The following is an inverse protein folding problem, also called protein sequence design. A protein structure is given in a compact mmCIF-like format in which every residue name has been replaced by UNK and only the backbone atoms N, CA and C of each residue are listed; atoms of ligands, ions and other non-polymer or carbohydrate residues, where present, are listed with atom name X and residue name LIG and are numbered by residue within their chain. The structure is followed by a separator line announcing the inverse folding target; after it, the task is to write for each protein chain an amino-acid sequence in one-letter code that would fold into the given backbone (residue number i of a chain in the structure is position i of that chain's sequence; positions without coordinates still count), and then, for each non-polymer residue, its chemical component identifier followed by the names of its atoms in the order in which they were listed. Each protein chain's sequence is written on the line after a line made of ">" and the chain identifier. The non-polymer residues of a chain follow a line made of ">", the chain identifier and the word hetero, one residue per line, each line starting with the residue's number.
data_IF_104342577887
#
_entry.id   IF_104342577887
#
_cell.length_a   1.000
_cell.length_b   1.000
_cell.length_c   1.000
_cell.angle_alpha   90.00
_cell.angle_beta   90.00
_cell.angle_gamma   90.00
#
_symmetry.space_group_name_H-M   'P 1'
#
loop_
_entity.id
_entity.type
_entity.pdbx_description
1 polymer ?
#
# COMPACT_ATOMS: atom_id res chain seq x y z
N UNK A 1 -37.47 7.50 10.00
CA UNK A 1 -35.92 7.80 10.45
C UNK A 1 -35.14 6.32 10.19
N UNK A 2 -35.69 5.26 11.00
CA UNK A 2 -34.45 3.90 10.83
C UNK A 2 -34.56 3.18 9.46
N UNK A 3 -35.55 3.49 8.88
CA UNK A 3 -36.23 2.81 7.12
C UNK A 3 -34.98 3.67 6.35
N UNK A 4 -34.81 4.99 6.51
CA UNK A 4 -34.27 6.03 5.46
C UNK A 4 -32.54 5.78 6.04
N UNK A 5 -32.41 4.99 7.35
CA UNK A 5 -30.73 5.33 7.32
C UNK A 5 -30.60 3.91 6.94
N UNK A 6 -31.23 3.08 6.53
CA UNK A 6 -31.39 1.46 6.38
C UNK A 6 -30.81 1.54 4.80
N UNK A 7 -31.69 2.09 4.26
CA UNK A 7 -31.47 2.20 2.80
C UNK A 7 -30.65 2.59 2.52
N UNK A 8 -30.38 4.07 2.87
CA UNK A 8 -28.98 5.19 2.38
C UNK A 8 -27.97 3.80 3.09
N UNK A 9 -27.71 3.13 4.08
CA UNK A 9 -26.12 2.09 4.20
C UNK A 9 -26.23 0.98 2.98
N UNK A 10 -27.78 0.91 2.45
CA UNK A 10 -27.94 -0.62 1.66
C UNK A 10 -27.27 -0.36 0.53
N UNK A 11 -27.64 1.00 0.13
CA UNK A 11 -26.71 1.67 -1.31
C UNK A 11 -25.46 1.73 -1.41
N UNK A 12 -24.85 2.36 -0.15
CA UNK A 12 -23.69 2.21 -0.19
C UNK A 12 -22.84 0.89 -0.24
N UNK A 13 -23.17 0.44 0.49
CA UNK A 13 -22.76 -1.49 0.19
C UNK A 13 -22.81 -1.60 -1.02
N UNK A 14 -24.05 -1.33 -1.45
CA UNK A 14 -24.31 -1.91 -2.74
C UNK A 14 -23.24 -1.65 -3.92
N UNK A 15 -23.03 -0.19 -3.64
CA UNK A 15 -22.07 0.33 -4.81
C UNK A 15 -20.74 -0.63 -5.05
N UNK A 16 -20.16 -0.69 -3.58
CA UNK A 16 -18.95 -1.43 -3.69
C UNK A 16 -18.64 -2.70 -4.18
N UNK A 17 -19.41 -3.08 -5.00
CA UNK A 17 -19.77 -4.65 -5.97
C UNK A 17 -19.08 -4.23 -7.00
N UNK A 18 -19.49 -2.71 -7.22
CA UNK A 18 -18.70 -2.31 -8.85
C UNK A 18 -17.16 -2.47 -9.13
N UNK A 19 -16.25 -3.01 -9.27
CA UNK A 19 -14.86 -2.96 -9.77
C UNK A 19 -13.93 -2.19 -10.55
N UNK A 20 -13.62 -1.26 -10.68
CA UNK A 20 -12.93 0.19 -11.04
C UNK A 20 -11.81 -0.17 -12.18
N UNK A 21 -10.99 -1.92 -12.04
CA UNK A 21 -10.42 -2.39 -12.93
C UNK A 21 -8.91 -1.51 -12.17
N UNK A 22 -8.62 -0.83 -11.17
CA UNK A 22 -6.69 0.09 -11.37
C UNK A 22 -7.15 1.62 -11.62
N UNK A 23 -8.75 1.44 -11.89
CA UNK A 23 -9.00 3.49 -12.02
C UNK A 23 -9.29 3.57 -10.75
N UNK A 24 -8.84 4.06 -9.67
CA UNK A 24 -9.60 4.35 -8.47
C UNK A 24 -10.82 5.83 -8.73
N UNK A 25 -9.74 6.75 -9.23
CA UNK A 25 -10.47 7.69 -9.79
C UNK A 25 -12.04 7.67 -10.37
N UNK A 26 -12.46 6.33 -10.55
CA UNK A 26 -14.01 5.90 -11.32
C UNK A 26 -14.99 5.97 -10.04
N UNK A 27 -14.31 5.29 -8.48
CA UNK A 27 -15.28 5.41 -7.75
C UNK A 27 -14.59 6.49 -6.73
N UNK A 28 -14.29 7.44 -7.00
CA UNK A 28 -13.63 8.47 -6.38
C UNK A 28 -14.95 9.22 -5.86
N UNK A 29 -16.07 9.94 -6.62
CA UNK A 29 -17.16 10.42 -6.63
C UNK A 29 -17.90 10.07 -5.41
N UNK A 30 -18.16 8.29 -6.10
CA UNK A 30 -18.96 7.45 -4.71
C UNK A 30 -18.19 7.52 -3.38
N UNK A 31 -17.18 7.23 -3.17
CA UNK A 31 -16.60 7.84 -1.78
C UNK A 31 -16.35 8.96 -1.51
N UNK A 32 -16.47 10.45 -1.87
CA UNK A 32 -16.60 11.42 -1.54
C UNK A 32 -18.02 11.49 -0.97
N UNK A 33 -19.38 11.00 -2.03
CA UNK A 33 -20.59 10.64 -1.31
C UNK A 33 -20.74 10.06 -0.20
N UNK A 34 -20.82 8.57 0.05
CA UNK A 34 -20.68 8.45 1.28
C UNK A 34 -20.14 8.86 2.36
N UNK A 35 -19.15 9.08 2.12
CA UNK A 35 -18.00 9.91 3.23
C UNK A 35 -18.80 11.31 3.94
N UNK A 36 -19.48 12.02 2.73
CA UNK A 36 -20.49 13.13 2.84
C UNK A 36 -21.40 12.96 3.98
N UNK A 37 -22.39 11.70 2.94
CA UNK A 37 -23.41 11.47 3.73
C UNK A 37 -23.84 10.88 5.09
N UNK A 38 -22.58 9.37 5.20
CA UNK A 38 -22.52 9.43 6.49
C UNK A 38 -21.16 9.00 6.76
N UNK A 39 -20.28 10.30 7.92
CA UNK A 39 -19.06 9.92 8.17
C UNK A 39 -18.93 8.84 9.51
N UNK A 40 -19.57 8.52 10.02
CA UNK A 40 -19.39 7.81 11.48
C UNK A 40 -19.67 6.70 10.50
N UNK A 41 -20.58 6.05 9.79
CA UNK A 41 -20.01 4.71 9.03
C UNK A 41 -19.46 4.44 8.27
N UNK A 42 -18.74 5.68 7.51
CA UNK A 42 -17.97 4.99 6.14
C UNK A 42 -16.61 4.75 6.96
N UNK A 43 -16.30 5.74 8.14
CA UNK A 43 -15.22 5.11 8.96
C UNK A 43 -15.60 3.61 9.38
N UNK A 44 -16.23 3.02 10.19
CA UNK A 44 -16.56 1.95 10.47
C UNK A 44 -16.62 1.02 9.08
N UNK A 45 -17.50 1.06 8.16
CA UNK A 45 -17.00 0.06 6.82
C UNK A 45 -15.76 0.36 6.25
N UNK A 46 -15.13 1.50 6.28
CA UNK A 46 -14.05 1.41 5.98
C UNK A 46 -12.54 0.48 6.68
N UNK A 47 -13.06 0.44 7.97
CA UNK A 47 -12.47 -0.43 8.77
C UNK A 47 -12.91 -2.06 9.02
N UNK A 48 -14.34 -2.38 8.25
CA UNK A 48 -15.05 -3.59 8.59
C UNK A 48 -14.15 -3.77 6.90
N UNK A 49 -14.01 -3.54 5.38
CA UNK A 49 -13.84 -3.12 4.58
C UNK A 49 -12.33 -3.90 4.12
N UNK A 50 -11.54 -3.18 5.44
CA UNK A 50 -10.22 -4.25 5.31
C UNK A 50 -9.79 -5.11 5.60
N UNK A 51 -10.68 -5.44 6.35
CA UNK A 51 -10.77 -6.96 6.59
C UNK A 51 -11.56 -8.11 6.28
N UNK A 52 -12.53 -7.69 5.21
CA UNK A 52 -13.55 -8.67 4.83
C UNK A 52 -14.05 -8.04 3.29
N UNK A 53 -13.47 -7.05 2.62
CA UNK A 53 -13.73 -6.41 1.66
C UNK A 53 -12.86 -7.58 0.71
N UNK A 54 -13.88 -7.82 -1.25
CA UNK A 54 -12.71 -8.40 -2.00
C UNK A 54 -11.92 -7.00 -2.68
N UNK A 55 -12.46 -6.43 -3.03
CA UNK A 55 -12.28 -5.50 -3.91
C UNK A 55 -11.24 -4.64 -3.47
N UNK A 56 -10.28 -4.79 -4.19
CA UNK A 56 -8.81 -4.09 -3.53
C UNK A 56 -8.87 -2.92 -4.01
N UNK A 57 -9.24 -2.19 -5.31
CA UNK A 57 -9.39 -1.09 -5.53
C UNK A 57 -10.63 0.02 -4.40
N UNK A 58 -11.82 -0.37 -4.09
CA UNK A 58 -12.59 0.36 -2.75
C UNK A 58 -11.52 0.18 -1.40
N UNK A 59 -10.86 -1.07 -1.04
CA UNK A 59 -9.86 -0.86 0.34
C UNK A 59 -8.93 0.33 -0.15
N UNK A 60 -8.28 0.84 -1.02
CA UNK A 60 -7.50 1.75 -1.03
C UNK A 60 -7.75 3.07 -1.61
N UNK A 61 -9.13 3.31 -1.91
CA UNK A 61 -9.70 4.38 -2.31
C UNK A 61 -10.56 4.99 -0.65
N UNK A 62 -10.75 3.88 0.15
CA UNK A 62 -10.90 3.73 1.50
C UNK A 62 -10.22 4.45 2.36
N UNK A 63 -9.05 4.40 2.41
CA UNK A 63 -7.34 4.42 2.85
C UNK A 63 -7.40 5.60 2.40
N UNK A 64 -7.21 6.45 1.33
CA UNK A 64 -7.13 7.62 0.78
C UNK A 64 -7.81 8.34 1.29
N UNK A 65 -9.74 8.60 1.62
CA UNK A 65 -10.43 9.35 2.17
C UNK A 65 -10.06 9.16 3.52
N UNK A 66 -10.07 8.37 4.03
CA UNK A 66 -9.79 7.98 5.84
C UNK A 66 -8.13 9.06 5.73
N UNK A 67 -7.15 9.05 5.07
CA UNK A 67 -5.69 9.84 5.47
C UNK A 67 -6.04 11.26 5.67
N UNK A 68 -7.10 11.53 4.11
CA UNK A 68 -7.45 12.87 3.84
C UNK A 68 -8.74 13.59 4.66
N UNK A 69 -9.54 12.88 5.28
CA UNK A 69 -10.64 13.63 5.93
C UNK A 69 -9.95 14.21 7.23
N UNK A 70 -10.84 15.61 7.52
CA UNK A 70 -11.22 16.47 8.60
C UNK A 70 -11.36 15.77 9.70
N UNK A 71 -11.90 14.81 9.65
CA UNK A 71 -12.31 14.17 11.40
C UNK A 71 -10.79 12.99 11.76
N UNK A 72 -10.38 13.69 12.93
CA UNK A 72 -9.04 12.68 13.09
C UNK A 72 -9.61 11.05 13.79
N UNK A 73 -10.36 11.00 13.86
CA UNK A 73 -10.88 9.04 14.37
C UNK A 73 -10.23 8.68 12.70
N UNK A 74 -10.51 9.28 11.44
CA UNK A 74 -10.49 8.90 10.21
C UNK A 74 -9.14 8.48 10.15
N UNK A 75 -8.64 9.87 10.34
CA UNK A 75 -6.93 9.84 9.81
C UNK A 75 -6.11 8.62 10.45
N UNK A 76 -6.78 8.73 12.05
CA UNK A 76 -5.77 7.76 12.78
C UNK A 76 -6.13 5.74 12.35
N UNK A 77 -7.74 5.58 11.96
CA UNK A 77 -7.46 4.56 11.06
C UNK A 77 -7.10 4.22 10.09
N UNK A 78 -7.03 5.41 9.13
CA UNK A 78 -6.07 5.69 7.38
C UNK A 78 -4.58 4.56 8.06
N UNK A 79 -4.11 5.58 9.01
CA UNK A 79 -2.94 5.54 8.97
C UNK A 79 -2.67 4.18 9.83
N UNK A 80 -3.33 3.40 10.40
CA UNK A 80 -3.49 2.44 10.90
C UNK A 80 -3.32 0.79 9.70
N UNK A 81 -4.89 1.24 9.38
CA UNK A 81 -5.04 0.28 8.47
C UNK A 81 -3.88 0.72 6.88
N UNK A 82 -3.33 1.70 6.55
CA UNK A 82 -1.96 1.75 6.25
C UNK A 82 -0.45 1.08 5.55
N UNK A 83 -0.27 0.60 7.20
CA UNK A 83 0.69 -0.26 8.05
C UNK A 83 0.35 -1.53 7.63
N UNK A 84 -0.88 -1.89 7.37
CA UNK A 84 -0.97 -3.41 6.80
C UNK A 84 -0.97 -3.54 5.22
N UNK A 85 -0.73 -3.03 4.55
CA UNK A 85 -0.79 -2.94 3.00
C UNK A 85 0.48 -3.50 2.77
N UNK A 86 0.57 -3.94 1.35
CA UNK A 86 1.40 -4.18 0.65
C UNK A 86 2.27 -3.08 -0.27
N UNK A 87 3.54 -3.28 -0.41
CA UNK A 87 4.27 -1.57 -1.04
C UNK A 87 3.24 -1.77 -2.56
N UNK A 88 2.71 -1.76 -3.25
CA UNK A 88 2.25 -1.60 -4.48
C UNK A 88 1.11 -0.86 -3.67
N UNK A 89 0.15 -1.64 -3.11
CA UNK A 89 -0.93 -0.49 -2.59
C UNK A 89 -0.61 0.29 -2.02
N UNK A 90 0.59 0.54 -0.98
CA UNK A 90 0.52 2.04 -0.05
C UNK A 90 0.58 2.71 -1.30
N UNK A 91 1.64 2.75 -2.32
CA UNK A 91 1.97 3.68 -3.49
C UNK A 91 0.94 3.94 -4.32
N UNK A 92 -0.16 3.16 -4.50
CA UNK A 92 -1.38 3.42 -5.06
C UNK A 92 -2.14 4.46 -4.32
N UNK A 93 -2.28 3.69 -3.04
CA UNK A 93 -2.99 5.06 -2.15
C UNK A 93 -2.25 6.32 -2.26
N UNK A 94 -0.67 6.65 -2.16
CA UNK A 94 0.10 7.71 -2.20
C UNK A 94 -0.32 8.34 -3.29
N UNK A 95 0.13 7.93 -4.67
CA UNK A 95 -0.24 8.03 -5.93
C UNK A 95 -1.92 8.75 -5.75
N UNK A 96 -2.41 8.28 -5.64
CA UNK A 96 -3.96 8.76 -5.81
C UNK A 96 -4.46 9.89 -4.79
N UNK A 97 -3.50 10.18 -3.88
CA UNK A 97 -3.69 11.19 -2.47
C UNK A 97 -3.05 11.99 -3.77
N UNK A 98 -1.99 12.17 -4.21
CA UNK A 98 -1.36 13.20 -4.96
C UNK A 98 -2.22 13.49 -6.11
N UNK A 99 -3.03 12.58 -7.29
CA UNK A 99 -3.24 13.00 -7.94
C UNK A 99 -4.58 13.84 -7.84
N UNK A 100 -5.91 13.17 -6.61
CA UNK A 100 -6.96 13.52 -6.29
C UNK A 100 -6.93 15.09 -5.31
N UNK A 101 -5.77 14.63 -4.56
CA UNK A 101 -6.13 15.81 -3.41
C UNK A 101 -4.92 17.10 -3.31
N UNK A 102 -5.13 17.40 -4.89
CA UNK A 102 -4.11 19.24 -5.00
C UNK A 102 -2.93 18.25 -4.34
N UNK A 103 -1.98 17.39 -5.09
CA UNK A 103 -0.74 17.42 -5.15
C UNK A 103 -0.29 17.03 -4.07
N UNK A 104 -0.26 17.27 -2.84
CA UNK A 104 0.16 17.53 -1.41
C UNK A 104 -0.27 16.37 -0.67
N UNK A 105 0.39 15.87 0.30
CA UNK A 105 0.15 14.54 1.12
C UNK A 105 -0.30 15.23 2.61
N UNK A 106 -1.23 15.46 3.39
CA UNK A 106 -1.19 15.53 4.60
C UNK A 106 0.15 15.32 5.48
N UNK A 107 0.76 16.00 6.76
CA UNK A 107 1.68 15.62 7.49
C UNK A 107 1.86 13.89 7.72
N UNK A 108 0.52 13.75 8.46
CA UNK A 108 -0.39 12.71 8.90
C UNK A 108 0.48 11.35 7.93
N UNK A 109 0.09 11.49 6.78
CA UNK A 109 -0.22 10.51 5.86
C UNK A 109 1.38 10.49 5.63
N UNK A 110 2.03 11.22 5.35
CA UNK A 110 3.69 11.68 5.51
C UNK A 110 4.19 10.74 6.44
N UNK A 111 3.93 10.55 7.70
CA UNK A 111 4.42 10.30 9.02
C UNK A 111 4.21 8.39 8.79
N UNK A 112 2.86 8.21 8.51
CA UNK A 112 2.21 6.96 7.99
C UNK A 112 3.16 6.38 7.08
N UNK A 113 3.83 6.70 6.36
CA UNK A 113 4.56 6.16 5.49
C UNK A 113 5.98 5.77 5.66
N UNK A 114 6.08 7.23 6.54
CA UNK A 114 7.69 7.24 6.99
C UNK A 114 7.90 5.53 7.45
N UNK A 115 7.05 5.60 8.95
CA UNK A 115 6.68 4.65 9.67
C UNK A 115 6.60 3.18 9.33
N UNK A 116 5.91 3.19 8.11
CA UNK A 116 5.53 1.97 7.10
C UNK A 116 7.03 1.57 6.93
N UNK A 117 7.81 2.42 5.89
CA UNK A 117 8.97 2.39 5.82
C UNK A 117 10.09 1.81 6.19
N UNK A 118 10.14 2.25 7.97
CA UNK A 118 10.79 2.12 8.88
C UNK A 118 10.35 0.95 9.08
N UNK A 119 9.31 0.52 9.56
CA UNK A 119 9.06 -0.71 9.83
C UNK A 119 9.71 -2.04 8.75
N UNK A 120 9.28 -1.76 7.99
CA UNK A 120 10.19 -3.00 7.05
C UNK A 120 11.73 -2.45 7.33
N UNK A 121 12.10 -2.00 6.94
CA UNK A 121 14.00 -1.39 7.02
C UNK A 121 14.56 -2.14 8.23
N UNK A 122 13.73 -2.01 9.60
CA UNK A 122 13.83 -2.41 10.60
C UNK A 122 13.85 -4.17 10.92
N UNK A 123 13.43 -5.03 10.23
CA UNK A 123 13.48 -6.36 10.16
C UNK A 123 14.06 -6.41 8.01
N UNK A 124 16.00 -7.04 7.94
CA UNK A 124 15.98 -7.11 6.87
C UNK A 124 15.35 -8.22 5.86
N UNK A 125 15.64 -9.04 6.44
CA UNK A 125 14.46 -10.71 6.02
C UNK A 125 13.05 -9.81 5.47
N UNK A 126 12.06 -8.74 6.06
CA UNK A 126 10.89 -8.35 6.02
C UNK A 126 11.27 -7.11 4.60
N UNK A 127 11.96 -6.61 4.88
CA UNK A 127 12.06 -5.81 3.35
C UNK A 127 12.75 -6.44 2.32
N UNK A 128 13.62 -6.82 2.60
CA UNK A 128 14.07 -7.82 1.14
C UNK A 128 13.32 -8.63 0.33
N UNK A 129 12.11 -8.99 1.70
CA UNK A 129 10.70 -9.99 0.97
C UNK A 129 9.75 -9.18 0.01
N UNK A 130 9.69 -8.11 0.66
CA UNK A 130 9.39 -6.68 0.31
C UNK A 130 9.43 -6.71 -0.81
N UNK A 131 10.85 -6.43 -1.10
CA UNK A 131 11.80 -5.74 -2.27
C UNK A 131 11.67 -6.47 -3.51
N UNK A 132 11.68 -7.96 -3.60
CA UNK A 132 11.91 -8.36 -4.21
C UNK A 132 10.37 -8.37 -5.19
N UNK A 133 9.21 -8.73 -4.82
CA UNK A 133 8.21 -8.59 -5.31
C UNK A 133 7.45 -7.19 -5.47
N UNK A 134 8.09 -6.12 -4.86
CA UNK A 134 7.41 -4.79 -4.67
C UNK A 134 8.63 -3.51 -5.11
N UNK A 135 9.64 -3.86 -5.72
CA UNK A 135 10.93 -3.10 -6.18
C UNK A 135 10.59 -1.78 -6.42
N UNK A 136 9.59 -1.85 -7.01
CA UNK A 136 9.44 -0.75 -8.15
C UNK A 136 7.93 0.09 -7.19
N UNK A 137 7.69 -0.49 -6.24
CA UNK A 137 6.29 0.40 -5.06
C UNK A 137 7.18 1.11 -4.40
N UNK A 138 8.70 0.55 -3.74
CA UNK A 138 9.16 0.81 -2.60
C UNK A 138 10.04 1.98 -2.91
N UNK A 139 10.48 1.97 -4.39
CA UNK A 139 11.16 3.02 -4.93
C UNK A 139 10.82 4.09 -5.19
N UNK A 140 9.62 4.05 -5.57
CA UNK A 140 8.35 5.24 -6.03
C UNK A 140 8.69 5.80 -4.18
N UNK A 141 7.72 5.26 -3.10
CA UNK A 141 7.33 5.69 -2.08
C UNK A 141 8.76 6.75 -1.47
N UNK A 142 9.98 6.16 -1.56
CA UNK A 142 11.17 6.56 -1.30
C UNK A 142 11.52 7.92 -2.02
N UNK A 143 11.19 7.85 -3.45
CA UNK A 143 11.91 9.06 -4.20
C UNK A 143 10.50 10.18 -3.95
N UNK A 144 9.40 9.43 -4.46
CA UNK A 144 7.94 10.25 -4.45
C UNK A 144 7.61 11.07 -3.32
N UNK A 145 8.23 10.91 -1.95
CA UNK A 145 8.33 11.49 -0.40
C UNK A 145 9.21 12.16 -0.47
N UNK A 146 10.90 11.95 -0.50
CA UNK A 146 12.07 12.46 -0.44
C UNK A 146 12.38 11.98 0.59
N UNK A 147 12.20 10.56 1.08
CA UNK A 147 12.17 9.99 2.19
C UNK A 147 13.76 9.10 2.43
N UNK A 148 14.74 9.04 3.03
CA UNK A 148 16.09 8.94 3.02
C UNK A 148 15.89 7.36 3.13
N UNK A 149 16.28 6.63 2.36
CA UNK A 149 16.49 4.83 2.96
C UNK A 149 17.55 4.98 3.95
N UNK A 150 17.11 3.61 4.35
CA UNK A 150 18.86 2.99 5.50
C UNK A 150 19.85 2.56 4.34
N UNK A 151 21.01 2.29 4.69
CA UNK A 151 22.10 1.21 3.73
C UNK A 151 21.23 0.64 3.12
N UNK A 152 20.79 -0.56 3.81
CA UNK A 152 20.70 -1.73 3.32
C UNK A 152 19.13 -1.41 1.96
N UNK A 153 18.48 -0.92 2.33
CA UNK A 153 17.57 -0.44 1.45
C UNK A 153 17.61 1.01 0.27
N UNK A 154 19.10 1.50 0.53
CA UNK A 154 19.67 2.33 -0.27
C UNK A 154 20.77 1.19 -2.01
N UNK A 155 21.40 0.30 -0.69
CA UNK A 155 22.20 -0.69 -1.68
C UNK A 155 21.26 -2.07 -2.73
N UNK A 156 20.07 -1.82 -2.15
CA UNK A 156 19.03 -2.26 -2.81
C UNK A 156 18.24 -2.26 -3.40
N UNK A 157 17.90 -0.65 -3.70
CA UNK A 157 16.86 -0.49 -4.12
C UNK A 157 17.29 0.51 -5.64
N UNK A 158 18.31 1.22 -5.09
CA UNK A 158 19.09 2.70 -5.33
C UNK A 158 20.43 2.10 -6.38
N UNK A 159 21.30 1.49 -5.71
CA UNK A 159 22.62 1.20 -6.02
C UNK A 159 22.58 -0.24 -6.48
N UNK A 160 21.37 -0.64 -6.69
CA UNK A 160 21.67 -2.53 -6.98
C UNK A 160 22.68 -3.14 -6.86
N UNK A 161 23.50 -2.79 -5.52
CA UNK A 161 24.13 -3.66 -4.55
C UNK A 161 24.20 -4.46 -3.27
N UNK A 162 22.94 -4.96 -3.72
CA UNK A 162 22.38 -6.24 -2.46
C UNK A 162 23.48 -6.52 -1.80
N UNK A 163 23.25 -6.28 -0.29
CA UNK A 163 24.67 -7.31 0.32
C UNK A 163 24.23 -8.51 0.58
N UNK A 164 25.50 -9.54 0.78
CA UNK A 164 25.42 -11.06 0.34
C UNK A 164 24.74 -11.55 1.28
N UNK A 165 24.50 -11.26 2.50
CA UNK A 165 23.35 -12.18 3.21
C UNK A 165 21.57 -12.10 2.50
N UNK A 166 21.48 -10.86 1.89
CA UNK A 166 20.39 -10.78 1.02
C UNK A 166 19.61 -12.13 0.17
N UNK A 167 18.21 -12.22 0.15
CA UNK A 167 17.83 -13.01 -0.93
C UNK A 167 17.75 -12.53 -2.53
N UNK A 168 18.15 -11.03 -2.79
CA UNK A 168 18.20 -10.28 -3.87
C UNK A 168 19.29 -10.43 -4.41
N UNK A 169 20.03 -10.58 -3.85
CA UNK A 169 21.67 -10.94 -3.93
C UNK A 169 21.67 -12.07 -4.09
N UNK A 170 21.35 -13.50 -3.67
CA UNK A 170 21.13 -14.63 -4.36
C UNK A 170 20.53 -15.08 -5.61
N UNK A 171 19.39 -14.17 -5.64
CA UNK A 171 18.56 -13.87 -7.52
C UNK A 171 19.52 -13.58 -8.07
N UNK A 172 20.22 -12.58 -7.81
CA UNK A 172 21.32 -11.85 -8.95
C UNK A 172 22.55 -12.71 -9.08
N UNK A 173 22.84 -13.61 -8.32
CA UNK A 173 23.66 -14.78 -8.74
C UNK A 173 23.12 -15.69 -9.88
N UNK A 174 21.77 -16.25 -9.24
CA UNK A 174 21.04 -16.93 -10.35
C UNK A 174 20.38 -16.64 -11.20
N UNK A 175 19.95 -14.89 -11.51
CA UNK A 175 20.08 -14.61 -12.93
C UNK A 175 21.67 -14.64 -13.82
N UNK A 176 22.54 -14.53 -13.26
CA UNK A 176 23.95 -14.63 -13.44
C UNK A 176 24.43 -16.29 -14.35
N UNK A 177 23.64 -17.07 -13.54
CA UNK A 177 23.98 -18.43 -13.79
C UNK A 177 24.07 -18.81 -15.40
N UNK A 178 24.96 -19.17 -16.36
CA UNK A 178 25.06 -19.47 -17.17
C UNK A 178 24.36 -20.80 -17.78
N UNK A 179 23.99 -21.49 -16.98
CA UNK A 179 23.54 -23.04 -16.63
C UNK A 179 22.62 -23.47 -16.31
N UNK A 180 21.47 -24.15 -16.61
CA UNK A 180 19.94 -24.69 -15.79
C UNK A 180 20.59 -25.18 -14.62
N UNK A 181 21.24 -26.08 -14.64
CA UNK A 181 21.80 -26.90 -13.69
C UNK A 181 22.57 -26.12 -12.52
N UNK A 182 23.16 -25.33 -12.51
CA UNK A 182 23.89 -24.35 -11.82
C UNK A 182 22.67 -23.44 -11.08
N UNK A 183 21.82 -22.76 -11.70
CA UNK A 183 20.44 -21.99 -11.28
C UNK A 183 19.75 -23.13 -10.46
N UNK A 184 19.59 -24.18 -10.53
CA UNK A 184 18.96 -24.91 -10.01
C UNK A 184 19.54 -25.10 -8.51
N UNK A 185 20.41 -25.28 -8.86
CA UNK A 185 21.76 -25.55 -7.69
C UNK A 185 21.42 -24.25 -6.78
N UNK A 186 21.61 -23.14 -7.20
CA UNK A 186 21.74 -21.90 -6.65
C UNK A 186 20.25 -21.70 -5.73
N UNK A 187 18.89 -21.87 -6.60
CA UNK A 187 17.52 -22.06 -6.47
C UNK A 187 17.36 -22.77 -4.54
N UNK A 188 18.27 -24.12 -4.63
CA UNK A 188 17.78 -25.03 -4.02
C UNK A 188 18.71 -24.57 -2.62
N UNK A 189 19.97 -24.08 -2.78
CA UNK A 189 21.04 -23.55 -2.27
C UNK A 189 20.26 -22.14 -0.92
N UNK A 190 19.90 -22.02 -1.98
CA UNK A 190 18.88 -20.37 -1.43
C UNK A 190 17.88 -20.16 -0.86
N UNK A 191 17.23 -20.88 -1.29
CA UNK A 191 15.94 -21.32 -0.89
C UNK A 191 14.90 -20.22 -1.76
N UNK A 192 14.97 -20.23 -2.85
CA UNK A 192 14.42 -18.85 -3.43
C UNK A 192 13.01 -19.69 -3.85
N UNK A 193 11.82 -18.99 -3.51
CA UNK A 193 10.46 -19.51 -3.74
C UNK A 193 10.08 -19.76 -5.53
#
# INVERSE_FOLDING_TARGET
>A
MQTAENDLRLEMLNSLLTTPHRQLEQVADLHLDMMANDPLFYGHLATWYHKKGEVRDHQEVFIAYLLTSDLTEHRDAGFMLLQDLPPYQVARVVGFIKTHFGGRLPRSTRTAVTQYLRKREHDPAFFDRAALRGRKALKQLYASLHIKPNERADNILFKEQPPQDSVLYALKQVAKAETAEEQAHLIKHHKIP
#
